data_IF_567604729042
#
_entry.id   IF_567604729042
#
_cell.length_a   1.000
_cell.length_b   1.000
_cell.length_c   1.000
_cell.angle_alpha   90.00
_cell.angle_beta   90.00
_cell.angle_gamma   90.00
#
_symmetry.space_group_name_H-M   'P 1'
#
loop_
_entity.id
_entity.type
_entity.pdbx_description
1 polymer ?
#
# COMPACT_ATOMS: atom_id res chain seq x y z
N UNK A 1 8.42 10.00 -15.96
CA UNK A 1 8.33 8.88 -16.57
C UNK A 1 7.92 8.35 -15.63
N UNK A 2 6.40 8.02 -14.97
CA UNK A 2 6.24 7.31 -14.09
C UNK A 2 7.32 5.81 -13.99
N UNK A 3 7.91 5.87 -12.87
CA UNK A 3 8.56 4.78 -12.38
C UNK A 3 7.17 3.63 -12.24
N UNK A 4 6.69 2.75 -12.98
CA UNK A 4 6.05 1.44 -12.11
C UNK A 4 7.06 0.62 -11.41
N UNK A 5 6.56 0.53 -10.07
CA UNK A 5 6.86 -0.59 -9.30
C UNK A 5 5.59 -1.74 -9.72
N UNK A 6 5.98 -3.30 -9.25
CA UNK A 6 4.98 -4.33 -8.92
C UNK A 6 5.05 -4.44 -7.57
N UNK A 7 4.10 -4.33 -6.99
CA UNK A 7 3.83 -4.51 -5.72
C UNK A 7 2.68 -6.02 -5.63
N UNK A 8 3.47 -6.90 -3.96
CA UNK A 8 2.88 -7.82 -3.85
C UNK A 8 1.93 -7.39 -2.51
N UNK A 9 0.34 -8.10 -2.76
CA UNK A 9 0.22 -7.71 -1.47
C UNK A 9 -1.46 -9.41 -1.08
N UNK A 10 -1.59 -9.75 -0.18
CA UNK A 10 -2.79 -10.48 0.28
C UNK A 10 -3.76 -10.47 -1.25
N UNK A 11 -3.89 -9.48 -1.77
CA UNK A 11 -5.06 -9.68 -2.60
C UNK A 11 -4.74 -9.55 -4.18
N UNK A 12 -3.69 -10.22 -4.21
CA UNK A 12 -3.09 -9.66 -5.71
C UNK A 12 -1.96 -8.84 -5.55
N UNK A 13 -1.53 -9.18 -6.90
CA UNK A 13 -0.14 -8.53 -7.49
C UNK A 13 -0.96 -6.94 -8.11
N UNK A 14 -0.43 -5.62 -7.89
CA UNK A 14 -0.67 -4.56 -8.49
C UNK A 14 0.34 -3.86 -9.27
N UNK A 15 0.30 -2.99 -10.34
CA UNK A 15 1.11 -2.16 -10.86
C UNK A 15 1.17 -0.79 -10.24
N UNK A 16 1.97 -0.49 -9.59
CA UNK A 16 1.66 0.97 -9.03
C UNK A 16 2.98 2.18 -9.25
N UNK A 17 1.96 3.27 -9.51
CA UNK A 17 3.32 4.12 -9.79
C UNK A 17 4.36 4.06 -8.19
N UNK A 18 5.60 4.35 -8.37
CA UNK A 18 6.28 4.62 -6.89
C UNK A 18 6.09 6.02 -6.37
N UNK A 19 5.72 6.93 -7.04
CA UNK A 19 5.32 8.10 -7.14
C UNK A 19 4.22 7.95 -5.86
N UNK A 20 3.72 7.46 -5.87
CA UNK A 20 2.01 6.97 -5.10
C UNK A 20 2.33 6.48 -3.75
N UNK A 21 3.64 5.77 -3.81
CA UNK A 21 3.55 4.75 -2.86
C UNK A 21 4.15 6.03 -1.27
N UNK A 22 2.92 5.85 -0.04
CA UNK A 22 3.56 6.79 0.77
C UNK A 22 4.53 5.95 2.02
N UNK A 23 5.17 6.77 2.47
CA UNK A 23 6.70 6.49 3.71
C UNK A 23 6.34 7.02 4.92
N UNK A 24 6.00 6.02 5.58
CA UNK A 24 5.60 6.20 6.98
C UNK A 24 7.58 5.98 7.70
N UNK A 25 8.06 6.53 7.98
CA UNK A 25 9.61 6.30 8.45
C UNK A 25 9.48 5.23 10.00
N UNK A 26 8.44 5.57 10.88
CA UNK A 26 8.45 4.59 11.53
C UNK A 26 7.39 4.06 11.84
N UNK A 27 6.44 3.67 10.68
CA UNK A 27 5.66 2.75 10.36
C UNK A 27 4.75 3.18 11.21
N UNK A 28 3.34 2.63 11.24
CA UNK A 28 2.42 2.86 12.39
C UNK A 28 2.08 2.05 13.60
N UNK A 29 2.09 2.51 14.32
CA UNK A 29 1.63 1.94 16.04
C UNK A 29 1.21 0.33 16.09
N UNK A 30 1.71 -0.74 16.03
CA UNK A 30 1.29 -1.98 16.19
C UNK A 30 1.83 -2.16 14.78
N UNK A 31 2.40 -2.04 14.06
CA UNK A 31 2.49 -2.17 12.43
C UNK A 31 3.51 -1.58 12.07
N UNK A 32 4.73 -1.64 13.06
CA UNK A 32 6.00 -0.64 12.82
C UNK A 32 7.29 -1.38 12.05
N UNK A 33 7.04 -2.52 11.49
CA UNK A 33 7.59 -3.85 10.93
C UNK A 33 7.09 -2.92 9.29
N UNK A 34 5.84 -2.64 8.83
CA UNK A 34 5.18 -1.92 7.93
C UNK A 34 5.25 -0.29 7.53
N UNK A 35 6.40 -0.13 6.60
CA UNK A 35 6.63 1.33 6.29
C UNK A 35 6.57 1.89 4.74
N UNK A 36 5.74 1.42 4.19
CA UNK A 36 5.54 1.63 2.71
C UNK A 36 3.87 1.33 2.81
N UNK A 37 3.13 2.12 1.97
CA UNK A 37 1.59 2.06 2.06
C UNK A 37 1.04 2.49 0.57
N UNK A 38 0.09 2.47 0.36
CA UNK A 38 0.00 2.42 -0.78
C UNK A 38 -1.98 3.10 -0.66
N UNK A 39 -2.84 4.04 -0.93
CA UNK A 39 -4.03 3.87 -1.01
C UNK A 39 -4.54 2.89 -2.08
N UNK A 40 -5.82 2.78 -2.13
CA UNK A 40 -6.83 1.74 -2.79
C UNK A 40 -7.65 2.23 -3.16
N UNK A 41 -8.37 2.31 -3.66
CA UNK A 41 -9.75 3.28 -4.22
C UNK A 41 -10.55 2.17 -5.06
N UNK A 42 -12.00 2.15 -4.84
CA UNK A 42 -12.21 1.15 -5.62
C UNK A 42 -13.84 1.88 -5.70
N UNK A 43 -14.96 2.25 -6.63
CA UNK A 43 -16.62 2.52 -6.82
C UNK A 43 -16.98 1.90 -5.57
N UNK A 44 -16.60 0.45 -5.62
CA UNK A 44 -17.39 -0.74 -4.34
C UNK A 44 -17.19 -0.28 -3.25
N UNK A 45 -15.68 0.52 -3.12
CA UNK A 45 -15.92 1.01 -1.73
C UNK A 45 -15.89 2.63 -0.76
N UNK A 46 -16.51 3.20 -1.62
CA UNK A 46 -16.62 4.29 -1.47
C UNK A 46 -17.61 4.57 -0.71
N UNK A 47 -17.74 5.56 1.19
CA UNK A 47 -16.72 6.08 0.55
C UNK A 47 -14.97 5.88 1.52
N UNK A 48 -15.04 4.97 1.52
CA UNK A 48 -13.98 4.52 2.42
C UNK A 48 -12.56 4.58 1.00
N UNK A 49 -11.34 4.42 2.00
CA UNK A 49 -10.36 4.07 1.10
C UNK A 49 -9.44 2.76 2.34
N UNK A 50 -8.74 2.02 1.42
CA UNK A 50 -7.97 0.94 2.14
C UNK A 50 -6.56 1.80 1.95
N UNK A 51 -5.75 1.40 3.50
CA UNK A 51 -4.46 1.59 3.34
C UNK A 51 -4.25 0.57 3.17
N UNK A 52 -2.90 0.19 2.00
CA UNK A 52 -2.52 -1.19 2.26
C UNK A 52 -1.21 -1.06 2.38
N UNK A 53 -0.72 -1.80 3.66
CA UNK A 53 0.82 -1.86 3.56
C UNK A 53 1.84 -2.81 2.42
N UNK A 54 2.99 -2.66 2.35
CA UNK A 54 3.40 -3.30 1.47
C UNK A 54 4.57 -4.45 1.44
N UNK A 55 4.60 -4.01 3.30
CA UNK A 55 6.38 -4.52 3.69
C UNK A 55 5.56 -5.66 4.49
N UNK A 56 3.97 -5.74 5.28
CA UNK A 56 3.97 -6.69 5.87
C UNK A 56 3.72 -8.51 5.31
N UNK A 57 4.01 -8.79 5.32
CA UNK A 57 3.13 -10.39 4.88
C UNK A 57 2.28 -11.32 5.68
N UNK A 58 2.56 -10.59 7.31
CA UNK A 58 1.19 -11.58 7.99
C UNK A 58 0.14 -11.19 7.58
N UNK A 59 -0.79 -12.52 8.28
CA UNK A 59 -2.03 -12.60 7.97
C UNK A 59 -2.96 -10.99 8.72
#
# INVERSE_FOLDING_TARGET
>A
MPEIATIETRFGSFAVDSAAVVTVPDGLPGFEGCRRFVIVTAPTLDPLTCLQGLDDRRP
#
